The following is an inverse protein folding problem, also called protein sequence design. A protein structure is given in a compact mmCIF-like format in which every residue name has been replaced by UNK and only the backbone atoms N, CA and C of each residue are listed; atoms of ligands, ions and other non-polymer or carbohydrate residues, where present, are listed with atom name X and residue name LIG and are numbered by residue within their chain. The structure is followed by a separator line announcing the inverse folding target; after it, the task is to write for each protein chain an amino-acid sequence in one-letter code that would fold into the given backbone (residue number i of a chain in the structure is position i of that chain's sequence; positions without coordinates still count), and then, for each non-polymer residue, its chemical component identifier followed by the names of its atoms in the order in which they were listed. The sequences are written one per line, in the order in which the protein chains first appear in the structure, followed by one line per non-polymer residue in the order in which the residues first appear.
data_IF_866270763053
#
_entry.id   IF_866270763053
#
_cell.length_a   1.000
_cell.length_b   1.000
_cell.length_c   1.000
_cell.angle_alpha   90.00
_cell.angle_beta   90.00
_cell.angle_gamma   90.00
#
_symmetry.space_group_name_H-M   'P 1'
#
loop_
_entity.id
_entity.type
_entity.pdbx_description
1 polymer ?
#
# COMPACT_ATOMS: atom_id res chain seq x y z
N UNK A 1 -48.71 0.11 -38.49
CA UNK A 1 -48.27 1.26 -37.66
C UNK A 1 -47.16 1.36 -36.82
N UNK A 2 -47.55 0.15 -35.35
CA UNK A 2 -46.95 -0.50 -34.48
C UNK A 2 -45.32 -0.51 -35.00
N UNK A 3 -44.61 -1.24 -35.86
CA UNK A 3 -43.24 -1.41 -35.71
C UNK A 3 -42.54 -0.35 -36.23
N UNK A 4 -43.16 0.68 -37.09
CA UNK A 4 -42.17 1.89 -37.36
C UNK A 4 -42.01 3.08 -35.96
N UNK A 5 -42.93 3.04 -34.77
CA UNK A 5 -42.94 4.02 -33.96
C UNK A 5 -41.36 3.06 -32.98
N UNK A 6 -41.20 1.66 -32.72
CA UNK A 6 -40.38 0.61 -32.28
C UNK A 6 -38.95 0.80 -33.06
N UNK A 7 -38.75 1.24 -34.09
CA UNK A 7 -37.62 1.79 -35.08
C UNK A 7 -36.82 2.74 -34.84
N UNK A 8 -38.52 3.65 -34.27
CA UNK A 8 -37.60 5.21 -34.16
C UNK A 8 -37.50 5.55 -32.88
N UNK A 9 -37.78 4.60 -31.70
CA UNK A 9 -37.07 4.49 -30.11
C UNK A 9 -36.01 4.13 -30.25
N UNK A 10 -35.69 2.69 -30.23
CA UNK A 10 -34.52 2.49 -30.66
C UNK A 10 -33.39 3.58 -30.99
N UNK A 11 -33.68 3.92 -32.27
CA UNK A 11 -32.62 5.07 -33.20
C UNK A 11 -32.53 5.93 -32.09
N UNK A 12 -33.85 6.58 -31.70
CA UNK A 12 -33.09 7.19 -30.72
C UNK A 12 -32.87 7.28 -29.16
N UNK A 13 -32.95 6.12 -28.75
CA UNK A 13 -31.99 5.32 -27.31
C UNK A 13 -30.93 5.21 -27.98
N UNK A 14 -30.11 4.91 -29.27
CA UNK A 14 -29.19 4.50 -29.91
C UNK A 14 -28.30 5.86 -29.96
N UNK A 15 -28.75 6.89 -30.17
CA UNK A 15 -28.65 8.03 -30.64
C UNK A 15 -28.00 9.05 -29.29
N UNK A 16 -29.17 8.59 -28.08
CA UNK A 16 -29.23 9.24 -27.13
C UNK A 16 -27.29 8.33 -26.35
N UNK A 17 -27.47 7.29 -26.61
CA UNK A 17 -26.40 6.42 -26.09
C UNK A 17 -24.78 7.36 -26.53
N UNK A 18 -24.99 7.47 -27.88
CA UNK A 18 -23.55 7.97 -28.28
C UNK A 18 -23.35 9.45 -28.45
N UNK A 19 -24.44 10.59 -27.62
CA UNK A 19 -24.21 11.68 -27.69
C UNK A 19 -23.69 11.95 -25.94
N UNK A 20 -23.06 10.81 -25.15
CA UNK A 20 -22.45 10.92 -24.33
C UNK A 20 -20.99 11.63 -24.84
N UNK A 21 -21.02 12.61 -24.89
CA UNK A 21 -20.15 13.50 -25.08
C UNK A 21 -18.87 13.17 -23.80
N UNK A 22 -18.01 12.47 -23.90
CA UNK A 22 -16.97 12.21 -23.48
C UNK A 22 -16.07 13.63 -23.13
N UNK A 23 -16.40 14.65 -22.25
CA UNK A 23 -16.15 15.46 -21.77
C UNK A 23 -15.19 14.82 -21.02
N UNK A 24 -13.66 15.38 -21.26
CA UNK A 24 -12.85 15.12 -20.30
C UNK A 24 -13.10 15.84 -19.06
N UNK A 25 -12.94 15.11 -17.90
CA UNK A 25 -13.05 15.42 -16.83
C UNK A 25 -11.67 15.93 -16.66
N UNK A 26 -11.57 17.07 -15.05
CA UNK A 26 -10.57 17.60 -14.69
C UNK A 26 -10.80 16.65 -13.35
N UNK A 27 -10.01 16.34 -12.35
CA UNK A 27 -9.83 15.43 -11.68
C UNK A 27 -8.92 16.19 -10.43
N UNK A 28 -9.50 16.22 -9.45
CA UNK A 28 -8.11 16.71 -8.26
C UNK A 28 -7.48 15.79 -7.39
N UNK A 29 -5.78 15.65 -6.62
CA UNK A 29 -5.41 14.93 -6.00
C UNK A 29 -6.52 13.95 -4.96
N UNK A 30 -7.34 14.97 -4.33
CA UNK A 30 -8.02 14.30 -3.19
C UNK A 30 -9.43 13.97 -4.08
N UNK A 31 -9.93 13.38 -4.88
CA UNK A 31 -10.49 12.69 -5.42
C UNK A 31 -10.34 11.64 -6.11
N UNK A 32 -8.63 11.61 -6.09
CA UNK A 32 -8.08 10.36 -6.58
C UNK A 32 -7.54 9.64 -5.02
N UNK A 33 -6.48 10.23 -4.51
CA UNK A 33 -6.86 10.34 -2.71
C UNK A 33 -7.76 8.98 -2.62
N UNK A 34 -9.35 9.49 -2.53
CA UNK A 34 -10.22 9.58 -1.87
C UNK A 34 -10.50 7.66 -2.46
N UNK A 35 -10.50 8.22 -3.83
CA UNK A 35 -11.07 6.66 -4.63
C UNK A 35 -9.91 5.46 -4.47
N UNK A 36 -8.20 5.99 -4.50
CA UNK A 36 -7.26 4.95 -3.60
C UNK A 36 -8.05 4.22 -2.23
N UNK A 37 -8.75 4.86 -1.36
CA UNK A 37 -9.01 5.01 -0.29
C UNK A 37 -10.26 3.65 0.10
N UNK A 38 -10.81 4.07 -1.54
CA UNK A 38 -12.18 3.05 -1.27
C UNK A 38 -11.86 1.84 -2.13
N UNK A 39 -11.01 2.08 -2.94
CA UNK A 39 -11.41 1.29 -4.31
C UNK A 39 -9.86 0.38 -4.74
N UNK A 40 -8.90 0.97 -4.46
CA UNK A 40 -7.49 0.29 -4.97
C UNK A 40 -6.95 -0.70 -4.58
N UNK A 41 -6.22 -1.36 -5.22
CA UNK A 41 -5.68 -2.53 -5.21
C UNK A 41 -5.40 -3.48 -3.78
N UNK A 42 -4.84 -2.20 -3.53
CA UNK A 42 -4.25 -2.45 -1.57
C UNK A 42 -5.39 -2.20 -0.81
N UNK A 43 -6.57 -1.19 -0.99
CA UNK A 43 -7.51 -1.52 -0.14
C UNK A 43 -8.08 -2.91 -0.22
N UNK A 44 -8.62 -3.58 -1.32
CA UNK A 44 -9.22 -4.63 -1.76
C UNK A 44 -8.46 -5.90 -0.95
N UNK A 45 -6.70 -5.67 -1.05
CA UNK A 45 -6.03 -6.92 -0.39
C UNK A 45 -6.45 -6.47 1.41
N UNK A 46 -6.43 -5.49 1.35
CA UNK A 46 -6.55 -4.98 3.33
C UNK A 46 -7.95 -5.62 3.44
N UNK A 47 -8.96 -5.58 2.59
CA UNK A 47 -10.18 -6.10 3.14
C UNK A 47 -9.91 -7.84 2.76
N UNK A 48 -9.30 -8.52 2.11
CA UNK A 48 -9.11 -10.06 1.76
C UNK A 48 -8.58 -10.25 3.04
N UNK A 49 -7.69 -9.43 3.95
CA UNK A 49 -6.33 -9.90 4.95
C UNK A 49 -7.48 -9.52 6.20
N UNK A 50 -8.42 -8.87 6.24
CA UNK A 50 -9.60 -9.02 7.17
C UNK A 50 -10.26 -10.12 7.52
N UNK A 51 -11.00 -10.48 6.04
CA UNK A 51 -11.66 -11.79 5.61
C UNK A 51 -10.75 -12.56 6.18
N UNK A 52 -9.71 -13.04 6.01
CA UNK A 52 -8.87 -14.19 6.61
C UNK A 52 -8.44 -14.12 8.00
N UNK A 53 -8.47 -13.09 8.64
CA UNK A 53 -8.38 -13.00 10.32
C UNK A 53 -10.11 -13.49 10.98
N UNK A 54 -11.33 -13.15 9.85
CA UNK A 54 -12.40 -13.40 10.69
C UNK A 54 -12.43 -14.99 10.17
N UNK A 55 -12.12 -15.64 9.39
CA UNK A 55 -11.88 -16.90 9.26
C UNK A 55 -11.00 -17.50 10.29
N UNK A 56 -10.29 -17.40 10.59
CA UNK A 56 -8.88 -17.84 11.26
C UNK A 56 -9.95 -17.85 13.04
N UNK A 57 -10.26 -16.68 13.21
CA UNK A 57 -11.21 -16.52 14.55
C UNK A 57 -12.01 -17.35 14.62
N UNK A 58 -13.05 -17.34 13.75
CA UNK A 58 -14.21 -18.70 13.20
C UNK A 58 -13.58 -20.31 13.92
N UNK A 59 -12.32 -20.30 13.28
CA UNK A 59 -11.80 -21.58 13.31
C UNK A 59 -11.44 -21.59 14.57
N UNK A 60 -10.97 -21.18 15.52
CA UNK A 60 -10.58 -21.21 16.99
C UNK A 60 -11.89 -21.49 17.68
N UNK A 61 -12.98 -20.32 16.94
CA UNK A 61 -14.18 -21.13 17.86
C UNK A 61 -14.95 -21.98 17.89
N UNK A 62 -14.34 -22.88 16.89
CA UNK A 62 -15.15 -23.83 15.84
C UNK A 62 -13.78 -25.55 16.31
N UNK A 63 -13.01 -25.07 17.07
CA UNK A 63 -11.92 -25.78 17.49
C UNK A 63 -12.64 -26.84 18.13
N UNK A 64 -12.30 -28.51 17.50
CA UNK A 64 -12.82 -29.02 18.49
C UNK A 64 -14.72 -29.68 18.49
N UNK A 65 -15.09 -28.45 17.67
CA UNK A 65 -16.84 -28.83 17.98
C UNK A 65 -17.36 -29.65 16.26
N UNK A 66 -16.32 -29.41 15.62
CA UNK A 66 -17.18 -29.72 14.08
C UNK A 66 -15.69 -30.81 13.18
N UNK A 67 -15.20 -31.15 13.98
CA UNK A 67 -14.02 -32.32 13.50
C UNK A 67 -14.38 -33.62 13.58
N UNK A 68 -14.77 -34.25 12.67
CA UNK A 68 -14.59 -35.87 12.93
C UNK A 68 -13.34 -36.38 12.32
N UNK A 69 -12.73 -37.08 13.41
CA UNK A 69 -11.29 -37.79 13.93
C UNK A 69 -11.61 -39.27 13.34
N UNK A 70 -10.39 -39.56 12.12
CA UNK A 70 -10.65 -41.19 11.92
C UNK A 70 -8.85 -41.53 11.79
N UNK A 71 -8.83 -42.36 12.54
CA UNK A 71 -7.43 -43.17 12.48
C UNK A 71 -7.17 -44.42 12.94
N UNK A 72 -6.09 -45.11 12.13
CA UNK A 72 -5.89 -46.16 12.25
C UNK A 72 -5.13 -46.18 12.31
N UNK A 73 -4.12 -47.49 13.33
CA UNK A 73 -3.13 -47.60 13.84
C UNK A 73 -2.58 -49.25 13.77
N UNK A 74 -1.83 -50.00 13.05
CA UNK A 74 -2.17 -51.63 13.53
C UNK A 74 -0.32 -51.76 13.57
N UNK A 75 -0.38 -52.40 14.31
CA UNK A 75 0.92 -52.75 15.13
C UNK A 75 1.16 -54.24 14.80
N UNK A 76 1.99 -54.84 13.98
CA UNK A 76 2.60 -55.79 13.37
C UNK A 76 3.63 -56.84 13.83
N UNK A 77 3.38 -58.12 14.73
CA UNK A 77 4.60 -58.32 15.07
C UNK A 77 4.60 -59.54 14.03
N UNK A 78 5.75 -60.13 13.78
CA UNK A 78 6.31 -61.15 13.34
C UNK A 78 6.40 -62.75 13.90
N UNK A 79 6.68 -62.10 15.34
CA UNK A 79 6.79 -63.50 16.44
C UNK A 79 6.21 -63.98 17.63
N UNK A 80 5.33 -64.15 17.85
CA UNK A 80 4.19 -63.82 18.80
C UNK A 80 5.17 -63.73 20.52
N UNK A 81 6.14 -63.99 20.54
CA UNK A 81 6.85 -63.60 21.83
C UNK A 81 7.23 -61.91 21.84
N UNK A 82 7.17 -61.21 21.23
CA UNK A 82 7.30 -59.96 21.15
C UNK A 82 5.82 -59.13 21.29
N UNK A 83 4.58 -59.65 21.32
CA UNK A 83 3.08 -59.12 21.71
C UNK A 83 2.42 -59.57 20.40
N UNK A 84 0.81 -59.51 20.57
CA UNK A 84 -0.18 -59.27 19.71
C UNK A 84 -0.09 -58.17 18.95
N UNK A 85 -0.38 -59.32 17.31
CA UNK A 85 -0.59 -58.14 16.19
C UNK A 85 -1.77 -57.41 16.41
N UNK A 86 -1.97 -56.39 16.33
CA UNK A 86 -3.55 -55.48 16.81
C UNK A 86 -3.61 -54.15 15.21
N UNK A 87 -4.99 -54.28 15.40
CA UNK A 87 -5.55 -52.88 14.63
C UNK A 87 -6.02 -52.20 15.24
N UNK A 88 -6.15 -50.59 15.56
CA UNK A 88 -6.90 -49.86 16.28
C UNK A 88 -7.28 -48.87 15.46
N UNK A 89 -8.85 -48.93 15.64
CA UNK A 89 -9.43 -47.92 14.16
C UNK A 89 -10.36 -47.21 15.29
N UNK A 90 -9.98 -45.69 15.58
CA UNK A 90 -10.98 -44.71 16.13
C UNK A 90 -11.42 -43.65 15.48
N UNK A 91 -12.62 -43.31 15.75
CA UNK A 91 -13.82 -41.97 15.40
C UNK A 91 -13.79 -41.20 16.08
N UNK A 92 -12.87 -40.10 16.41
CA UNK A 92 -13.67 -38.99 17.72
C UNK A 92 -14.72 -38.13 16.76
N UNK A 93 -15.15 -37.23 17.67
CA UNK A 93 -16.35 -36.33 17.73
C UNK A 93 -16.20 -35.31 18.97
N UNK A 94 -15.70 -34.24 19.05
CA UNK A 94 -15.65 -33.03 20.09
C UNK A 94 -14.89 -34.09 21.75
N UNK A 95 -15.65 -34.68 22.44
CA UNK A 95 -15.36 -35.54 23.67
C UNK A 95 -15.83 -36.43 23.56
N UNK A 96 -16.33 -37.14 22.53
CA UNK A 96 -16.60 -38.45 22.57
C UNK A 96 -15.77 -39.23 21.34
N UNK A 97 -15.49 -40.07 21.64
CA UNK A 97 -14.62 -41.14 20.87
C UNK A 97 -14.85 -42.57 20.65
N UNK A 98 -15.39 -43.24 19.55
CA UNK A 98 -15.02 -44.77 19.70
C UNK A 98 -13.72 -45.15 19.04
N UNK A 99 -13.73 -46.29 19.55
CA UNK A 99 -12.81 -47.13 19.49
C UNK A 99 -12.85 -48.25 19.02
N UNK A 100 -12.38 -49.00 18.46
CA UNK A 100 -12.21 -50.56 17.88
C UNK A 100 -10.66 -51.06 17.91
N UNK A 101 -10.80 -52.42 18.51
CA UNK A 101 -9.01 -52.81 18.40
C UNK A 101 -9.35 -54.68 18.32
N UNK A 102 -8.89 -55.05 17.11
CA UNK A 102 -8.99 -55.84 16.27
C UNK A 102 -7.47 -56.61 16.71
N UNK A 103 -7.64 -57.88 17.64
CA UNK A 103 -6.84 -58.53 17.63
C UNK A 103 -6.53 -59.98 16.23
N UNK A 104 -5.41 -59.91 15.96
CA UNK A 104 -5.06 -60.36 14.71
C UNK A 104 -4.83 -62.60 15.28
N UNK A 105 -4.37 -62.18 16.49
CA UNK A 105 -3.82 -63.53 16.85
C UNK A 105 -4.67 -64.50 17.52
N UNK A 106 -5.46 -64.05 18.11
CA UNK A 106 -6.82 -64.42 18.82
C UNK A 106 -7.95 -63.93 18.24
N UNK A 107 -8.23 -63.38 16.88
CA UNK A 107 -9.23 -63.02 16.47
C UNK A 107 -10.75 -62.43 16.96
N UNK A 108 -10.00 -61.65 18.41
CA UNK A 108 -10.92 -60.74 19.14
C UNK A 108 -10.95 -59.61 18.93
N UNK A 109 -12.26 -58.89 19.28
CA UNK A 109 -12.46 -57.30 19.41
C UNK A 109 -12.77 -56.50 20.66
N UNK A 110 -12.30 -55.40 20.70
CA UNK A 110 -12.54 -54.60 21.81
C UNK A 110 -12.86 -53.59 21.61
N UNK A 111 -14.23 -53.27 21.52
CA UNK A 111 -14.80 -51.92 21.18
C UNK A 111 -15.40 -51.16 22.24
N UNK A 112 -14.61 -49.72 22.24
CA UNK A 112 -15.23 -48.82 23.62
C UNK A 112 -15.45 -47.75 22.83
N UNK A 113 -16.57 -47.16 23.57
CA UNK A 113 -17.32 -45.69 23.42
C UNK A 113 -16.67 -45.20 24.50
N UNK A 114 -16.14 -43.55 24.42
CA UNK A 114 -15.71 -42.81 25.29
C UNK A 114 -16.05 -41.33 25.41
N UNK A 115 -16.01 -41.00 26.36
CA UNK A 115 -16.69 -39.23 26.37
C UNK A 115 -15.07 -38.91 27.44
N UNK A 116 -14.55 -37.95 27.13
CA UNK A 116 -13.46 -37.04 27.76
C UNK A 116 -12.77 -35.96 27.53
N UNK A 117 -12.55 -35.22 28.74
CA UNK A 117 -11.91 -34.33 28.67
C UNK A 117 -10.85 -33.58 29.47
N UNK A 118 -9.93 -33.05 28.94
CA UNK A 118 -8.77 -32.67 29.39
C UNK A 118 -8.88 -31.12 30.66
N UNK A 119 -9.12 -31.37 31.67
CA UNK A 119 -9.21 -30.40 32.41
C UNK A 119 -8.24 -28.86 32.78
N UNK A 120 -7.23 -29.25 32.06
CA UNK A 120 -5.87 -28.48 32.00
C UNK A 120 -6.83 -26.79 31.31
N UNK A 121 -7.77 -26.99 30.22
CA UNK A 121 -8.46 -25.83 29.67
C UNK A 121 -9.12 -25.18 30.39
N UNK A 122 -9.68 -25.77 31.74
CA UNK A 122 -10.25 -24.79 32.39
C UNK A 122 -9.46 -23.78 33.54
N UNK A 123 -8.29 -23.73 33.74
CA UNK A 123 -7.03 -23.61 34.05
C UNK A 123 -6.35 -22.38 33.10
N UNK A 124 -5.64 -23.01 32.00
CA UNK A 124 -5.32 -22.28 30.56
C UNK A 124 -6.12 -22.46 29.58
N UNK A 125 -6.99 -21.98 29.26
CA UNK A 125 -7.85 -22.11 27.93
C UNK A 125 -7.06 -21.16 26.44
N UNK A 126 -6.36 -22.26 25.54
CA UNK A 126 -5.60 -22.45 24.53
C UNK A 126 -6.53 -21.35 23.59
N UNK A 127 -7.73 -21.40 23.49
CA UNK A 127 -8.86 -20.81 22.78
C UNK A 127 -8.54 -19.43 23.14
N UNK A 128 -8.37 -18.88 24.46
CA UNK A 128 -8.46 -17.46 24.87
C UNK A 128 -6.84 -17.07 24.25
N UNK A 129 -6.22 -17.92 24.85
CA UNK A 129 -4.82 -17.17 24.68
C UNK A 129 -4.79 -17.15 22.79
N UNK A 130 -5.45 -17.96 21.55
CA UNK A 130 -5.24 -17.64 20.42
C UNK A 130 -6.09 -16.60 20.14
N UNK A 131 -7.34 -16.39 20.60
CA UNK A 131 -8.02 -15.38 19.96
C UNK A 131 -7.21 -14.08 20.42
N UNK A 132 -6.56 -14.25 21.92
CA UNK A 132 -5.61 -12.70 21.87
C UNK A 132 -4.58 -12.35 20.61
N UNK A 133 -3.91 -13.77 20.59
CA UNK A 133 -2.54 -13.68 19.05
C UNK A 133 -3.30 -13.53 18.26
N UNK A 134 -4.92 -13.38 17.96
CA UNK A 134 -5.28 -13.04 16.84
C UNK A 134 -5.73 -11.43 16.68
N UNK A 135 -6.27 -10.91 17.93
CA UNK A 135 -6.14 -9.61 17.93
C UNK A 135 -4.85 -8.98 17.47
N UNK A 136 -4.03 -9.23 18.52
CA UNK A 136 -2.82 -8.46 18.13
C UNK A 136 -1.93 -8.68 16.71
N UNK A 137 -2.49 -9.67 16.04
CA UNK A 137 -2.06 -10.12 14.44
C UNK A 137 -3.33 -9.64 13.53
N UNK A 138 -3.91 -9.10 14.05
CA UNK A 138 -5.45 -8.47 13.43
C UNK A 138 -5.01 -6.65 13.66
N UNK A 139 -4.41 -6.17 15.05
CA UNK A 139 -4.00 -4.92 15.37
C UNK A 139 -2.81 -4.74 14.08
N UNK A 140 -1.50 -5.39 14.25
CA UNK A 140 -0.94 -4.99 13.72
C UNK A 140 -0.78 -5.21 11.80
N UNK A 141 -1.59 -6.20 11.40
CA UNK A 141 -2.14 -6.12 10.04
C UNK A 141 -2.55 -5.23 9.67
N UNK A 142 -3.62 -4.48 10.40
CA UNK A 142 -4.28 -3.09 10.18
C UNK A 142 -3.36 -1.84 10.05
N UNK A 143 -2.44 -1.85 10.70
CA UNK A 143 -1.34 -0.90 10.64
C UNK A 143 -0.53 -0.91 9.43
N UNK A 144 -0.12 -2.17 9.31
CA UNK A 144 0.54 -2.67 7.52
C UNK A 144 -0.19 -2.63 6.87
N UNK A 145 -1.46 -2.29 6.32
CA UNK A 145 -2.41 -2.28 5.96
C UNK A 145 -2.53 -0.84 5.21
N UNK A 146 -3.00 -0.27 6.24
CA UNK A 146 -2.81 1.24 6.14
C UNK A 146 -1.60 1.94 5.88
N UNK A 147 -0.25 1.61 5.94
CA UNK A 147 1.09 1.94 5.94
C UNK A 147 0.99 1.29 4.37
N UNK A 148 0.33 0.89 3.60
CA UNK A 148 0.33 0.42 2.33
C UNK A 148 -0.26 1.37 1.28
N UNK A 149 -1.88 1.55 1.93
CA UNK A 149 -2.32 2.49 1.33
C UNK A 149 -1.80 4.04 0.92
N UNK A 150 -1.13 4.60 2.22
CA UNK A 150 -0.48 5.37 2.48
C UNK A 150 0.85 5.35 1.48
N UNK A 151 1.41 4.78 1.31
CA UNK A 151 2.57 4.22 0.00
C UNK A 151 2.10 4.58 -1.30
N UNK A 152 1.20 4.18 -1.41
CA UNK A 152 0.28 4.01 -2.78
C UNK A 152 0.01 5.99 -2.82
N UNK A 153 -0.79 6.29 -1.63
CA UNK A 153 -1.28 7.61 -1.90
C UNK A 153 0.25 8.55 -2.14
N UNK A 154 1.68 8.36 -1.48
CA UNK A 154 2.54 9.00 -1.43
C UNK A 154 3.19 8.58 -2.84
N UNK A 155 3.27 7.71 -3.67
CA UNK A 155 3.24 7.94 -5.10
C UNK A 155 2.61 8.09 -5.67
N UNK A 156 1.12 7.90 -5.71
CA UNK A 156 -0.09 8.61 -6.22
C UNK A 156 0.71 10.12 -6.49
N UNK A 157 1.04 11.09 -5.39
CA UNK A 157 1.48 12.39 -5.81
C UNK A 157 2.42 12.93 -6.25
N UNK A 158 3.52 11.60 -6.46
CA UNK A 158 4.72 11.91 -7.71
C UNK A 158 4.10 11.61 -8.90
N UNK A 159 3.55 10.99 -9.15
CA UNK A 159 2.57 10.90 -10.42
C UNK A 159 1.92 11.69 -11.10
N UNK A 160 1.00 12.42 -9.53
CA UNK A 160 0.62 13.92 -9.72
C UNK A 160 1.23 14.95 -10.08
N UNK A 161 2.37 15.58 -9.14
CA UNK A 161 3.71 15.83 -9.79
C UNK A 161 4.23 16.14 -11.01
N UNK A 162 4.64 14.75 -11.52
CA UNK A 162 4.85 14.20 -12.80
C UNK A 162 4.09 14.99 -13.81
N UNK A 163 2.80 14.97 -13.82
CA UNK A 163 1.47 15.64 -14.65
C UNK A 163 1.42 16.74 -15.24
N UNK A 164 1.39 17.34 -13.75
CA UNK A 164 1.67 18.73 -13.32
C UNK A 164 3.00 19.18 -14.08
N UNK A 165 3.81 19.04 -13.68
CA UNK A 165 5.24 19.37 -14.78
C UNK A 165 5.75 19.46 -15.78
N UNK A 166 5.00 18.11 -16.71
CA UNK A 166 4.79 18.03 -17.87
C UNK A 166 3.96 18.90 -18.69
N UNK A 167 2.39 19.36 -17.84
CA UNK A 167 1.73 19.99 -18.08
C UNK A 167 2.60 21.41 -18.38
N UNK A 168 3.27 21.98 -17.51
CA UNK A 168 3.94 23.44 -17.74
C UNK A 168 5.25 23.13 -18.61
N UNK A 169 5.70 22.37 -18.79
CA UNK A 169 6.76 22.08 -19.57
C UNK A 169 6.21 21.96 -21.06
N UNK A 170 4.88 21.57 -21.58
CA UNK A 170 3.97 21.92 -22.37
C UNK A 170 3.81 23.28 -22.60
N UNK A 171 3.27 24.15 -21.49
CA UNK A 171 2.97 25.33 -21.87
C UNK A 171 3.72 25.85 -22.61
N UNK A 172 5.00 26.17 -21.72
CA UNK A 172 6.16 26.63 -21.77
C UNK A 172 6.55 26.56 -23.48
N UNK A 173 6.74 25.57 -23.88
CA UNK A 173 6.81 24.82 -25.23
C UNK A 173 5.79 25.72 -26.40
N UNK A 174 4.65 25.74 -25.58
CA UNK A 174 3.94 26.27 -26.69
C UNK A 174 4.08 27.84 -27.09
N UNK A 175 4.51 28.58 -25.70
CA UNK A 175 4.42 29.99 -25.80
C UNK A 175 6.52 30.44 -26.51
N UNK A 176 7.15 28.86 -26.60
CA UNK A 176 8.66 29.48 -28.02
C UNK A 176 8.16 29.26 -28.91
N UNK A 177 7.03 27.61 -29.29
CA UNK A 177 6.81 27.89 -31.01
C UNK A 177 6.41 29.26 -31.27
N UNK A 178 5.65 30.03 -30.91
CA UNK A 178 5.40 31.42 -31.53
C UNK A 178 6.23 32.16 -31.67
N UNK A 179 7.10 32.26 -30.95
CA UNK A 179 8.43 33.19 -30.76
C UNK A 179 9.45 32.34 -31.90
N UNK A 180 9.88 31.25 -31.92
CA UNK A 180 10.48 30.39 -32.66
C UNK A 180 9.72 30.29 -33.99
N UNK A 181 8.58 30.40 -34.33
CA UNK A 181 8.35 30.36 -35.52
C UNK A 181 8.39 31.96 -36.11
N UNK A 182 8.45 33.10 -35.64
CA UNK A 182 8.62 34.66 -35.94
C UNK A 182 10.38 34.39 -36.19
N UNK A 183 11.22 33.89 -35.83
CA UNK A 183 12.25 34.03 -35.46
C UNK A 183 13.20 33.52 -37.17
N UNK A 184 12.45 31.94 -37.07
CA UNK A 184 12.85 31.41 -38.09
C UNK A 184 12.05 32.10 -39.57
N UNK A 185 11.12 32.35 -39.50
CA UNK A 185 10.99 33.64 -40.63
C UNK A 185 11.99 35.02 -40.81
N UNK A 186 11.83 35.51 -39.83
CA UNK A 186 12.58 36.50 -40.42
C UNK A 186 14.41 36.52 -40.39
N UNK A 187 14.90 35.03 -39.90
CA UNK A 187 16.09 34.83 -40.22
C UNK A 187 16.52 34.08 -41.36
N UNK A 188 15.19 33.33 -41.80
CA UNK A 188 14.90 32.97 -43.65
C UNK A 188 15.20 34.15 -44.34
N UNK A 189 13.97 34.95 -44.09
CA UNK A 189 14.32 35.78 -44.86
C UNK A 189 15.46 37.24 -45.11
N UNK A 190 16.21 36.93 -44.21
CA UNK A 190 17.85 37.58 -43.96
C UNK A 190 18.49 37.01 -45.10
N UNK A 191 18.83 35.70 -44.16
CA UNK A 191 19.28 34.96 -45.37
C UNK A 191 18.91 34.91 -47.05
N UNK A 192 17.85 35.00 -47.33
CA UNK A 192 16.86 35.16 -48.68
C UNK A 192 17.95 36.34 -49.50
N UNK A 193 17.86 37.14 -48.72
CA UNK A 193 17.93 38.46 -49.23
C UNK A 193 19.64 39.16 -49.07
N UNK A 194 20.79 37.95 -48.39
CA UNK A 194 21.93 38.39 -48.93
C UNK A 194 22.68 39.12 -46.81
N UNK A 195 21.25 39.19 -46.31
CA UNK A 195 21.75 39.68 -44.79
C UNK A 195 21.59 39.26 -43.57
N UNK A 196 21.38 37.82 -43.69
CA UNK A 196 21.85 36.90 -42.61
C UNK A 196 22.73 35.63 -43.39
N UNK A 197 23.11 35.09 -42.41
CA UNK A 197 24.04 33.48 -42.43
C UNK A 197 22.88 32.29 -42.67
N UNK A 198 23.35 31.14 -43.37
CA UNK A 198 22.72 30.10 -43.70
C UNK A 198 22.17 29.40 -42.39
N UNK A 199 23.53 29.33 -41.74
CA UNK A 199 23.75 28.72 -40.01
C UNK A 199 22.07 29.27 -38.73
N UNK A 200 22.29 30.78 -38.60
CA UNK A 200 21.18 31.34 -38.14
C UNK A 200 19.65 30.58 -39.15
N UNK A 201 19.76 30.66 -39.83
CA UNK A 201 18.11 30.03 -40.69
C UNK A 201 18.11 28.84 -40.71
N UNK A 202 19.31 27.19 -41.09
CA UNK A 202 18.71 26.34 -40.29
C UNK A 202 18.79 26.11 -38.65
N UNK A 203 19.32 27.44 -37.94
CA UNK A 203 19.31 26.69 -36.20
C UNK A 203 18.05 27.06 -35.87
N UNK A 204 17.44 28.79 -36.35
CA UNK A 204 15.89 29.13 -36.31
C UNK A 204 15.02 28.15 -36.65
N UNK A 205 15.37 27.32 -37.89
CA UNK A 205 14.61 26.04 -37.71
C UNK A 205 14.55 24.42 -36.98
N UNK A 206 15.49 24.78 -36.90
CA UNK A 206 15.92 23.69 -35.77
C UNK A 206 15.48 24.17 -34.15
N UNK A 207 15.06 25.13 -33.87
CA UNK A 207 14.95 25.35 -32.71
C UNK A 207 13.06 25.38 -32.45
N UNK A 208 12.37 26.23 -33.75
CA UNK A 208 11.49 25.75 -34.44
C UNK A 208 10.54 24.12 -34.07
N UNK A 209 11.37 23.55 -34.70
CA UNK A 209 11.01 22.08 -35.15
C UNK A 209 10.83 21.43 -33.49
N UNK A 210 12.24 21.71 -32.67
CA UNK A 210 12.25 20.98 -31.54
C UNK A 210 11.05 21.18 -30.60
N UNK A 211 11.12 22.64 -30.33
CA UNK A 211 9.71 23.08 -29.41
C UNK A 211 8.41 22.52 -30.17
N UNK A 212 8.22 22.69 -31.29
CA UNK A 212 7.43 22.25 -32.09
C UNK A 212 7.02 20.32 -31.35
N UNK A 213 7.70 19.61 -31.61
CA UNK A 213 8.05 18.24 -30.97
C UNK A 213 8.41 17.62 -29.94
N UNK A 214 8.31 18.95 -28.56
CA UNK A 214 8.89 19.01 -27.33
C UNK A 214 6.92 18.73 -26.82
N UNK A 215 6.14 19.60 -27.59
CA UNK A 215 4.62 19.49 -27.29
C UNK A 215 4.02 18.12 -27.57
N UNK A 216 4.25 17.62 -28.50
CA UNK A 216 3.75 16.43 -28.76
C UNK A 216 4.20 15.47 -28.03
N UNK A 217 5.37 15.52 -27.72
CA UNK A 217 6.05 14.60 -26.45
C UNK A 217 5.86 14.84 -24.84
N UNK A 218 5.44 16.30 -24.84
CA UNK A 218 4.90 16.05 -23.21
C UNK A 218 3.14 15.58 -23.19
N UNK A 219 2.59 15.85 -24.35
CA UNK A 219 1.41 15.41 -24.46
C UNK A 219 0.82 14.11 -24.21
N UNK A 220 2.14 13.15 -25.14
CA UNK A 220 2.10 11.95 -24.95
C UNK A 220 2.61 11.47 -23.33
N UNK A 221 3.19 11.97 -22.74
CA UNK A 221 4.10 11.83 -21.28
C UNK A 221 2.72 12.22 -20.40
N UNK A 222 2.23 13.18 -20.69
CA UNK A 222 0.57 13.70 -19.78
C UNK A 222 -0.34 12.36 -19.66
N UNK A 223 -0.45 12.02 -20.98
CA UNK A 223 -1.32 10.54 -21.10
C UNK A 223 -0.99 9.43 -20.86
N UNK A 224 0.01 9.07 -21.05
CA UNK A 224 0.84 8.25 -20.18
C UNK A 224 1.05 8.28 -18.83
N UNK A 225 1.00 9.09 -17.97
CA UNK A 225 0.62 9.17 -16.57
C UNK A 225 -0.55 9.29 -15.71
N UNK A 226 -1.62 9.15 -16.79
CA UNK A 226 -2.99 9.65 -16.73
C UNK A 226 -3.39 7.60 -16.99
N UNK A 227 -2.74 7.51 -17.76
CA UNK A 227 -2.92 5.70 -17.62
C UNK A 227 -2.18 4.86 -16.77
N UNK A 228 -0.82 5.54 -16.17
CA UNK A 228 -0.58 5.09 -15.25
C UNK A 228 -1.03 4.95 -13.65
N UNK A 229 -1.24 6.03 -13.20
CA UNK A 229 -2.33 6.16 -12.57
C UNK A 229 -3.34 5.93 -12.63
N UNK A 230 -4.44 5.07 -13.38
CA UNK A 230 -5.19 4.65 -13.50
C UNK A 230 -5.14 3.17 -13.29
N UNK A 231 -4.17 2.50 -13.82
CA UNK A 231 -4.15 0.93 -13.94
C UNK A 231 -3.03 0.58 -12.42
N UNK A 232 -2.19 1.13 -12.01
CA UNK A 232 -1.09 1.18 -10.65
C UNK A 232 -2.18 1.00 -9.70
N UNK A 233 -3.12 1.86 -9.60
CA UNK A 233 -4.23 2.08 -8.21
C UNK A 233 -5.50 1.66 -8.64
N UNK A 234 -5.95 1.17 -9.78
CA UNK A 234 -7.40 0.83 -9.56
C UNK A 234 -8.66 1.61 -9.66
N UNK A 235 -7.94 3.11 -10.12
CA UNK A 235 -8.76 4.50 -10.46
C UNK A 235 -9.67 4.28 -11.62
N UNK A 236 -10.96 3.98 -11.18
CA UNK A 236 -12.50 3.43 -12.57
C UNK A 236 -12.52 5.08 -12.88
N UNK A 237 -12.34 6.13 -11.80
CA UNK A 237 -13.32 7.16 -12.17
C UNK A 237 -12.42 8.54 -12.99
N UNK A 238 -11.09 7.91 -13.34
CA UNK A 238 -10.26 8.67 -14.29
C UNK A 238 -10.27 7.49 -15.64
N UNK A 239 -10.44 8.43 -16.74
CA UNK A 239 -10.37 8.29 -18.22
C UNK A 239 -8.95 7.95 -18.98
N UNK A 240 -8.62 7.80 -20.13
CA UNK A 240 -7.41 8.18 -21.08
C UNK A 240 -7.45 10.18 -21.36
N UNK A 241 -8.68 10.44 -21.36
CA UNK A 241 -8.79 11.11 -21.76
C UNK A 241 -8.84 12.78 -21.11
N UNK A 242 -8.94 12.08 -19.52
CA UNK A 242 -9.17 13.39 -18.04
C UNK A 242 -7.68 14.25 -18.40
N UNK A 243 -7.91 15.07 -17.19
CA UNK A 243 -6.85 16.08 -16.98
C UNK A 243 -6.54 16.09 -15.39
N UNK A 244 -5.63 16.57 -15.22
CA UNK A 244 -5.51 16.63 -13.41
C UNK A 244 -5.38 18.06 -13.61
N UNK A 245 -6.15 18.75 -12.14
CA UNK A 245 -6.73 19.69 -12.06
C UNK A 245 -5.08 20.47 -11.38
N UNK A 246 -4.56 21.79 -10.85
CA UNK A 246 -3.49 22.09 -10.16
C UNK A 246 -4.00 22.24 -8.89
N UNK A 247 -2.75 22.25 -7.92
CA UNK A 247 -2.74 22.34 -6.69
C UNK A 247 -3.73 23.71 -6.12
N UNK A 248 -5.18 23.82 -5.55
CA UNK A 248 -6.33 25.10 -5.33
C UNK A 248 -5.55 25.72 -4.06
N UNK A 249 -4.44 25.08 -3.22
CA UNK A 249 -3.76 25.44 -2.43
C UNK A 249 -3.28 26.57 -2.16
N UNK A 250 -3.39 27.50 -1.65
CA UNK A 250 -2.28 29.12 -1.66
C UNK A 250 -1.42 29.40 -0.33
N UNK A 251 -1.51 28.74 0.31
CA UNK A 251 -1.01 28.80 1.82
C UNK A 251 -0.11 26.95 1.91
N UNK A 252 1.72 27.88 1.72
CA UNK A 252 2.30 26.82 1.64
C UNK A 252 2.81 26.53 3.50
N UNK A 253 2.28 27.41 4.15
CA UNK A 253 3.07 26.95 5.35
C UNK A 253 2.73 25.73 6.03
N UNK A 254 3.68 24.81 6.79
CA UNK A 254 3.23 23.91 7.59
C UNK A 254 3.72 24.25 8.89
N UNK A 255 3.15 24.34 9.86
CA UNK A 255 3.33 24.28 11.18
C UNK A 255 4.27 23.30 12.07
N UNK A 256 4.66 23.81 12.62
CA UNK A 256 5.96 22.98 13.67
C UNK A 256 5.20 21.53 14.07
N UNK A 257 4.31 21.81 14.71
CA UNK A 257 3.17 20.30 15.06
C UNK A 257 2.80 19.74 14.25
N UNK A 258 2.98 20.13 13.03
CA UNK A 258 2.16 18.67 12.22
C UNK A 258 3.49 18.22 12.04
N UNK A 259 4.67 18.79 12.43
CA UNK A 259 5.59 17.42 12.14
C UNK A 259 5.61 16.71 13.34
N UNK A 260 5.48 17.15 14.48
CA UNK A 260 5.36 16.19 15.61
C UNK A 260 4.23 15.26 16.28
N UNK A 261 3.44 15.71 14.85
CA UNK A 261 2.10 14.56 15.25
C UNK A 261 2.18 13.78 14.20
N UNK A 262 3.12 13.48 13.45
CA UNK A 262 3.19 12.36 12.87
C UNK A 262 3.02 10.73 13.32
N UNK A 263 1.81 9.96 13.00
CA UNK A 263 2.16 8.58 13.22
C UNK A 263 2.88 7.87 12.87
N UNK A 264 3.67 7.10 13.75
CA UNK A 264 4.47 6.10 13.51
C UNK A 264 4.11 4.93 13.58
N UNK A 265 3.88 4.62 12.64
CA UNK A 265 3.30 2.67 12.54
C UNK A 265 4.48 1.71 13.07
N UNK A 266 5.53 1.95 12.79
CA UNK A 266 6.43 1.09 13.02
C UNK A 266 6.66 1.37 14.13
N UNK A 267 6.69 2.04 15.11
CA UNK A 267 6.73 1.82 16.72
C UNK A 267 5.67 1.54 17.27
N UNK A 268 4.21 2.19 16.48
CA UNK A 268 2.73 0.75 16.85
C UNK A 268 3.38 -0.58 16.72
N UNK A 269 3.87 -1.31 15.37
CA UNK A 269 4.25 -2.29 15.28
C UNK A 269 5.12 -3.09 16.24
N UNK A 270 5.77 -2.52 16.66
CA UNK A 270 6.81 -2.62 17.55
C UNK A 270 6.26 -2.84 18.80
N UNK A 271 5.20 -2.40 19.41
CA UNK A 271 4.92 -2.50 20.54
C UNK A 271 3.86 -3.34 20.51
N UNK A 272 3.22 -3.35 19.17
CA UNK A 272 2.04 -4.49 19.14
C UNK A 272 3.21 -6.11 19.54
N UNK A 273 4.32 -5.93 19.23
CA UNK A 273 5.34 -7.16 19.12
C UNK A 273 5.57 -7.56 20.18
N UNK A 274 6.05 -6.58 21.04
CA UNK A 274 6.65 -6.76 22.40
C UNK A 274 4.96 -7.34 23.24
N UNK A 275 4.15 -6.72 23.18
CA UNK A 275 2.63 -6.86 23.66
C UNK A 275 2.55 -8.61 23.50
N UNK A 276 2.54 -9.09 22.16
CA UNK A 276 2.29 -10.48 21.57
C UNK A 276 3.40 -11.41 22.37
N UNK A 277 4.89 -11.30 22.66
CA UNK A 277 5.64 -11.72 22.69
C UNK A 277 5.55 -12.18 24.32
N UNK A 278 5.17 -11.28 25.12
CA UNK A 278 4.83 -11.39 26.29
C UNK A 278 3.71 -12.41 26.79
N UNK A 279 2.08 -12.05 26.11
CA UNK A 279 1.56 -13.34 25.78
C UNK A 279 1.84 -14.39 25.77
N UNK A 280 2.81 -14.76 24.60
CA UNK A 280 3.49 -15.93 24.24
C UNK A 280 3.99 -16.89 25.49
N UNK A 281 5.14 -15.68 26.22
CA UNK A 281 5.83 -15.89 27.31
C UNK A 281 5.26 -16.68 28.49
N UNK A 282 4.48 -15.71 28.65
CA UNK A 282 3.16 -16.16 29.82
C UNK A 282 2.26 -17.49 29.39
N UNK A 283 1.64 -17.41 28.30
CA UNK A 283 1.36 -18.62 27.75
C UNK A 283 2.28 -20.60 28.19
N UNK A 284 3.71 -19.91 27.19
CA UNK A 284 4.54 -21.31 27.94
C UNK A 284 5.12 -21.61 29.33
N UNK A 285 5.07 -20.03 30.46
CA UNK A 285 4.95 -20.57 31.65
C UNK A 285 3.83 -20.80 31.99
N UNK A 286 2.82 -21.40 31.65
CA UNK A 286 1.42 -21.57 32.46
C UNK A 286 1.31 -22.94 31.91
N UNK A 287 1.96 -23.41 30.28
CA UNK A 287 2.01 -25.00 30.09
C UNK A 287 3.46 -25.43 30.87
N UNK A 288 4.32 -24.94 31.32
CA UNK A 288 5.18 -25.64 32.12
C UNK A 288 4.81 -25.67 33.55
N UNK A 289 4.34 -25.08 34.37
CA UNK A 289 3.50 -25.00 35.59
C UNK A 289 2.22 -25.79 35.77
N UNK A 290 1.11 -26.67 34.77
CA UNK A 290 0.25 -27.00 34.72
C UNK A 290 -0.02 -28.39 33.97
N UNK A 291 0.24 -29.20 34.86
CA UNK A 291 -0.07 -30.93 34.15
C UNK A 291 -2.02 -30.75 33.31
N UNK A 292 -1.53 -31.95 32.18
CA UNK A 292 -2.75 -31.92 31.85
C UNK A 292 -3.43 -33.15 32.45
N UNK A 293 -4.58 -32.77 32.88
CA UNK A 293 -5.40 -33.92 33.41
C UNK A 293 -6.65 -34.29 32.97
N UNK A 294 -6.60 -35.17 32.18
CA UNK A 294 -8.13 -35.74 31.50
C UNK A 294 -8.38 -37.10 31.94
N UNK A 295 -9.95 -36.34 32.64
CA UNK A 295 -11.09 -37.33 32.85
C UNK A 295 -12.10 -38.01 31.94
N UNK A 296 -11.94 -39.10 31.98
CA UNK A 296 -13.06 -40.08 30.71
C UNK A 296 -13.65 -40.93 31.29
N UNK A 297 -14.95 -40.76 31.37
CA UNK A 297 -16.15 -42.17 31.18
C UNK A 297 -15.80 -43.01 30.01
N UNK A 298 -15.66 -44.39 30.18
CA UNK A 298 -15.46 -44.93 28.96
C UNK A 298 -16.88 -46.37 28.78
N UNK A 299 -17.44 -46.72 28.32
CA UNK A 299 -18.43 -48.15 27.89
C UNK A 299 -17.46 -49.23 27.13
N UNK A 300 -17.43 -50.59 27.56
CA UNK A 300 -16.93 -51.08 27.04
C UNK A 300 -17.73 -52.04 26.32
N UNK A 301 -18.19 -52.38 25.51
CA UNK A 301 -19.35 -53.15 24.43
C UNK A 301 -18.96 -54.00 24.62
N UNK A 302 -18.06 -55.11 24.44
CA UNK A 302 -17.63 -56.15 24.56
C UNK A 302 -18.31 -57.21 25.22
N UNK A 303 -17.66 -56.41 26.58
CA UNK A 303 -17.69 -56.88 28.26
C UNK A 303 -19.07 -56.20 28.75
N UNK A 304 -19.43 -55.39 28.08
CA UNK A 304 -20.62 -54.47 28.89
C UNK A 304 -20.73 -54.03 30.21
N UNK A 305 -19.54 -53.55 30.69
CA UNK A 305 -19.05 -52.92 31.46
C UNK A 305 -18.89 -51.15 31.64
N UNK A 306 -18.76 -50.21 32.38
CA UNK A 306 -18.19 -49.14 32.50
C UNK A 306 -17.17 -49.12 33.30
N UNK A 307 -15.83 -48.06 33.00
CA UNK A 307 -15.29 -47.82 33.73
C UNK A 307 -15.27 -46.54 33.17
N UNK A 308 -14.31 -45.44 34.52
CA UNK A 308 -13.82 -44.34 34.35
C UNK A 308 -12.24 -44.26 34.25
N UNK A 309 -11.44 -43.20 33.45
CA UNK A 309 -9.83 -43.17 33.46
C UNK A 309 -9.80 -42.05 33.74
N UNK A 310 -8.84 -41.73 34.47
CA UNK A 310 -8.06 -40.50 35.30
C UNK A 310 -6.76 -40.97 34.35
N UNK A 311 -6.43 -39.48 33.39
CA UNK A 311 -4.60 -39.54 32.93
C UNK A 311 -4.35 -38.21 33.74
N UNK A 312 -3.10 -38.38 33.87
CA UNK A 312 -2.35 -37.06 34.64
C UNK A 312 -1.09 -37.61 34.22
N UNK A 313 -0.80 -35.76 32.99
CA UNK A 313 0.36 -36.32 32.31
C UNK A 313 1.15 -34.73 32.76
N UNK A 314 2.53 -34.81 32.63
CA UNK A 314 3.33 -33.77 32.52
C UNK A 314 4.74 -33.90 32.00
N UNK A 315 4.94 -33.18 31.12
CA UNK A 315 6.56 -33.19 30.54
C UNK A 315 6.89 -32.01 31.55
N UNK A 316 8.46 -32.37 32.30
CA UNK A 316 9.38 -31.09 32.74
C UNK A 316 10.09 -30.70 31.79
N UNK A 317 10.16 -29.94 31.42
CA UNK A 317 11.25 -29.10 30.87
C UNK A 317 12.66 -28.43 31.57
N UNK A 318 13.61 -29.06 31.50
CA UNK A 318 14.50 -29.23 33.02
C UNK A 318 15.16 -27.89 32.57
N UNK A 319 15.23 -27.20 31.68
CA UNK A 319 16.53 -26.15 31.38
C UNK A 319 15.68 -25.28 30.91
N UNK A 320 14.35 -25.29 30.50
CA UNK A 320 13.23 -23.89 30.57
C UNK A 320 14.02 -23.04 29.23
N UNK A 321 14.61 -23.39 28.02
CA UNK A 321 14.82 -23.16 26.85
C UNK A 321 14.36 -22.49 26.08
N UNK A 322 12.90 -22.61 26.20
CA UNK A 322 11.99 -21.97 25.08
C UNK A 322 11.53 -21.03 26.09
N UNK A 323 11.55 -21.05 27.59
CA UNK A 323 11.21 -19.29 27.85
C UNK A 323 12.34 -18.74 27.98
N UNK A 324 13.31 -19.47 28.02
CA UNK A 324 14.77 -18.12 28.15
C UNK A 324 14.72 -17.48 26.97
N UNK A 325 14.57 -18.30 25.29
CA UNK A 325 14.65 -17.72 24.07
C UNK A 325 13.28 -16.83 24.16
N UNK A 326 12.36 -16.91 24.45
CA UNK A 326 11.28 -16.19 24.08
C UNK A 326 11.84 -14.82 24.97
N UNK A 327 11.78 -14.72 25.94
CA UNK A 327 12.82 -13.62 27.09
C UNK A 327 13.57 -13.03 26.58
N UNK A 328 14.96 -13.77 26.09
CA UNK A 328 15.46 -12.72 24.70
C UNK A 328 14.85 -12.35 23.72
N UNK A 329 13.89 -12.45 23.10
CA UNK A 329 13.00 -11.79 22.13
C UNK A 329 11.92 -11.27 22.53
N UNK A 330 11.94 -10.94 23.76
CA UNK A 330 11.38 -9.69 23.81
C UNK A 330 12.56 -8.49 24.54
N UNK A 331 13.58 -8.79 24.65
CA UNK A 331 14.43 -8.06 24.96
C UNK A 331 14.67 -7.69 23.83
N UNK A 332 15.33 -8.30 22.69
CA UNK A 332 15.25 -7.58 21.05
C UNK A 332 14.15 -6.58 20.64
N UNK A 333 13.05 -7.18 21.22
CA UNK A 333 11.78 -6.56 20.40
C UNK A 333 11.45 -4.82 21.35
N UNK A 334 12.43 -5.08 22.31
CA UNK A 334 12.20 -3.68 23.11
C UNK A 334 13.64 -2.56 22.65
N UNK A 335 14.38 -3.21 22.27
CA UNK A 335 15.71 -2.84 22.02
C UNK A 335 15.39 -2.29 20.18
N UNK A 336 14.37 -2.76 19.73
CA UNK A 336 14.20 -2.40 18.72
C UNK A 336 12.78 -1.32 18.32
N UNK A 337 12.09 -1.35 19.67
CA UNK A 337 11.07 -0.16 20.28
C UNK A 337 11.94 1.24 20.19
N UNK A 338 13.07 0.67 21.22
CA UNK A 338 13.89 1.97 21.52
C UNK A 338 14.45 2.80 20.48
N UNK A 339 15.21 2.15 19.35
CA UNK A 339 15.95 2.40 18.24
C UNK A 339 14.62 3.10 17.33
N UNK A 340 13.59 2.72 17.06
CA UNK A 340 12.37 3.30 16.21
C UNK A 340 12.42 4.73 17.20
N UNK A 341 12.35 4.62 17.79
CA UNK A 341 11.71 6.00 18.73
C UNK A 341 13.19 6.60 18.48
N UNK A 342 14.16 6.37 18.65
CA UNK A 342 15.11 7.47 18.38
C UNK A 342 15.17 7.82 17.11
N UNK A 343 14.86 6.99 16.44
CA UNK A 343 14.63 7.07 14.76
C UNK A 343 13.81 8.60 14.26
N UNK A 344 12.71 8.18 14.99
CA UNK A 344 11.48 9.09 14.66
C UNK A 344 12.00 10.42 15.07
N UNK A 345 12.95 11.03 16.26
CA UNK A 345 13.28 12.40 16.51
C UNK A 345 14.00 12.89 15.62
N UNK A 346 15.11 11.63 14.87
CA UNK A 346 15.68 11.78 13.22
C UNK A 346 15.26 12.32 12.05
N UNK A 347 13.84 11.71 12.06
CA UNK A 347 13.24 11.63 10.64
C UNK A 347 12.39 13.08 10.79
N UNK A 348 11.92 13.33 12.42
CA UNK A 348 11.15 14.74 12.40
C UNK A 348 12.53 15.77 11.99
N UNK A 349 13.56 15.71 12.89
CA UNK A 349 14.29 16.70 12.26
C UNK A 349 14.53 16.74 10.54
N UNK A 350 14.73 15.65 9.99
CA UNK A 350 15.12 15.88 8.82
C UNK A 350 13.89 16.09 8.44
N UNK A 351 12.68 15.91 8.33
CA UNK A 351 11.54 16.53 7.39
C UNK A 351 11.17 18.05 7.77
N UNK A 352 12.00 18.54 8.71
CA UNK A 352 11.84 20.25 9.08
C UNK A 352 12.82 20.79 8.25
N UNK A 353 14.20 20.12 7.88
CA UNK A 353 15.05 20.19 6.92
C UNK A 353 14.61 20.27 5.69
N UNK A 354 14.46 19.20 5.29
CA UNK A 354 13.86 19.41 3.67
C UNK A 354 12.68 20.54 3.51
N UNK A 355 11.72 20.11 4.23
CA UNK A 355 10.73 21.43 4.08
C UNK A 355 11.66 22.82 3.69
N UNK A 356 12.10 23.23 4.96
CA UNK A 356 12.69 24.46 4.50
C UNK A 356 13.43 24.63 3.50
N UNK A 357 14.41 23.48 2.83
CA UNK A 357 14.87 23.51 2.09
C UNK A 357 14.09 23.89 0.64
N UNK A 358 13.31 23.32 0.65
CA UNK A 358 12.06 23.68 -0.14
C UNK A 358 11.59 24.74 -0.06
N UNK A 359 10.95 25.36 0.58
CA UNK A 359 11.12 27.14 0.62
C UNK A 359 11.74 27.93 0.94
N UNK A 360 13.29 27.47 1.02
CA UNK A 360 14.59 28.54 0.54
C UNK A 360 14.28 28.26 -1.01
N UNK A 361 13.95 27.18 -1.90
CA UNK A 361 14.02 27.30 -2.97
C UNK A 361 13.24 28.08 -4.05
N UNK A 362 11.69 27.62 -3.34
CA UNK A 362 10.80 28.32 -4.06
C UNK A 362 10.78 29.68 -4.14
N UNK A 363 11.47 30.59 -2.82
CA UNK A 363 11.87 31.88 -2.82
C UNK A 363 12.74 32.44 -3.35
N UNK A 364 14.01 31.33 -3.89
CA UNK A 364 14.95 31.91 -4.69
C UNK A 364 14.25 32.00 -5.78
N UNK A 365 13.57 30.86 -6.36
CA UNK A 365 12.91 30.68 -7.69
C UNK A 365 12.20 32.08 -8.45
N UNK A 366 11.40 32.31 -7.14
CA UNK A 366 10.37 33.26 -7.04
C UNK A 366 11.16 34.59 -7.26
N UNK A 367 12.09 35.10 -6.70
CA UNK A 367 12.87 36.37 -7.24
C UNK A 367 13.48 36.24 -8.60
N UNK A 368 13.90 34.93 -9.34
CA UNK A 368 14.43 34.91 -10.50
C UNK A 368 13.53 35.16 -11.56
N UNK A 369 12.53 34.57 -11.15
CA UNK A 369 11.24 35.07 -12.21
C UNK A 369 11.13 36.41 -11.96
N UNK A 370 11.00 37.35 -10.95
CA UNK A 370 11.17 38.92 -11.07
C UNK A 370 12.08 39.14 -11.69
N UNK A 371 13.32 39.00 -11.70
CA UNK A 371 14.43 39.79 -12.17
C UNK A 371 14.13 39.67 -13.50
N UNK A 372 14.42 37.74 -13.95
CA UNK A 372 14.28 37.77 -15.70
C UNK A 372 12.83 38.10 -16.05
N UNK A 373 11.86 38.67 -15.65
CA UNK A 373 10.74 39.22 -16.25
C UNK A 373 11.05 40.76 -16.34
N UNK A 374 11.97 41.20 -15.66
CA UNK A 374 12.68 42.62 -15.50
C UNK A 374 13.41 42.75 -16.60
N UNK A 375 14.75 42.05 -16.93
CA UNK A 375 15.47 41.86 -17.67
C UNK A 375 15.00 41.40 -19.62
N UNK A 376 13.78 40.76 -19.28
CA UNK A 376 13.00 40.94 -20.41
C UNK A 376 12.17 42.03 -20.92
N UNK A 377 11.75 42.45 -20.13
CA UNK A 377 11.06 44.07 -20.10
C UNK A 377 11.84 44.92 -20.95
N UNK A 378 13.09 45.01 -20.09
CA UNK A 378 14.17 46.25 -20.57
C UNK A 378 14.58 45.45 -22.09
N UNK A 379 14.74 44.39 -22.04
CA UNK A 379 15.24 44.18 -23.62
C UNK A 379 14.13 44.54 -24.64
N UNK A 380 12.97 44.03 -24.72
CA UNK A 380 11.44 44.43 -24.96
C UNK A 380 11.87 46.19 -25.99
N UNK A 381 12.13 46.85 -24.86
CA UNK A 381 12.06 48.26 -24.86
C UNK A 381 13.15 48.88 -25.75
N UNK A 382 14.42 47.90 -25.71
CA UNK A 382 15.55 48.09 -26.13
C UNK A 382 15.61 47.75 -27.92
N UNK A 383 14.87 46.49 -27.97
CA UNK A 383 14.82 46.53 -29.22
C UNK A 383 14.10 47.53 -30.25
N UNK A 384 12.78 47.95 -29.16
CA UNK A 384 12.15 49.04 -30.13
C UNK A 384 13.00 50.40 -29.96
N UNK A 385 13.81 50.60 -29.26
CA UNK A 385 14.74 51.92 -29.49
C UNK A 385 15.58 51.48 -30.09
N UNK A 386 15.74 50.29 -31.32
CA UNK A 386 17.12 50.23 -31.63
C UNK A 386 18.45 49.93 -31.18
N UNK A 387 18.38 49.68 -29.67
CA UNK A 387 20.03 49.62 -28.60
C UNK A 387 19.90 48.11 -28.54
N UNK A 388 19.17 47.63 -28.67
CA UNK A 388 19.27 45.45 -28.25
C UNK A 388 18.52 45.08 -29.53
N UNK A 389 19.23 43.85 -30.27
CA UNK A 389 18.99 43.16 -31.23
C UNK A 389 17.51 42.29 -31.10
N UNK A 390 16.91 42.01 -31.97
CA UNK A 390 15.92 40.55 -32.02
C UNK A 390 16.35 39.56 -31.11
N UNK A 391 17.62 39.14 -31.56
CA UNK A 391 18.19 37.67 -30.48
C UNK A 391 17.91 37.89 -29.16
N UNK A 392 19.03 38.91 -28.72
CA UNK A 392 19.13 39.47 -27.19
C UNK A 392 17.70 39.15 -26.86
N UNK A 393 16.34 39.97 -27.16
CA UNK A 393 15.32 40.25 -26.14
C UNK A 393 14.35 38.47 -26.77
N UNK A 394 14.90 37.87 -27.69
CA UNK A 394 14.17 36.35 -27.78
C UNK A 394 14.99 35.81 -26.54
N UNK A 395 15.97 35.72 -26.65
CA UNK A 395 17.04 35.14 -25.82
C UNK A 395 16.44 35.19 -23.98
N UNK A 396 16.22 36.67 -23.99
CA UNK A 396 15.69 36.86 -22.41
C UNK A 396 14.39 36.77 -22.25
N UNK A 397 13.68 36.28 -23.46
CA UNK A 397 12.39 35.79 -23.15
C UNK A 397 12.46 34.16 -22.65
N UNK A 398 13.55 33.74 -23.10
CA UNK A 398 13.64 32.02 -23.22
C UNK A 398 14.17 31.93 -21.76
N UNK A 399 14.94 32.63 -21.11
CA UNK A 399 15.47 32.66 -19.63
C UNK A 399 14.36 33.00 -19.15
N UNK A 400 13.36 34.18 -18.98
CA UNK A 400 12.19 34.22 -18.16
C UNK A 400 11.17 33.14 -18.17
N UNK A 401 10.75 32.65 -19.13
CA UNK A 401 9.67 31.67 -19.57
C UNK A 401 10.77 29.94 -18.76
N UNK A 402 11.80 29.82 -18.86
CA UNK A 402 12.68 28.89 -18.18
C UNK A 402 12.88 29.19 -16.62
N UNK A 403 12.55 30.28 -16.11
CA UNK A 403 12.37 30.59 -14.37
C UNK A 403 11.12 30.03 -13.86
N UNK A 404 10.23 30.85 -15.19
CA UNK A 404 8.84 30.33 -14.78
C UNK A 404 8.55 28.70 -14.50
N UNK A 405 9.02 28.39 -15.39
CA UNK A 405 8.94 26.39 -15.71
C UNK A 405 9.50 26.06 -14.06
N UNK A 406 10.66 26.69 -14.24
CA UNK A 406 11.93 26.03 -12.76
C UNK A 406 10.76 26.10 -11.57
N UNK A 407 10.58 28.04 -11.50
CA UNK A 407 9.45 28.19 -9.98
C UNK A 407 7.71 27.20 -9.79
N UNK A 408 7.34 27.29 -11.34
CA UNK A 408 6.46 26.03 -11.06
C UNK A 408 6.43 24.76 -10.73
N UNK A 409 7.24 24.37 -11.45
CA UNK A 409 7.85 23.00 -10.28
C UNK A 409 8.66 22.49 -9.21
N UNK A 410 8.92 23.68 -8.79
CA UNK A 410 9.00 23.73 -7.32
C UNK A 410 8.13 24.11 -6.10
N UNK A 411 6.83 24.80 -7.10
CA UNK A 411 5.53 25.52 -6.25
C UNK A 411 5.29 23.67 -5.92
N UNK A 412 4.81 22.94 -7.08
CA UNK A 412 4.61 21.79 -7.38
C UNK A 412 4.87 20.88 -6.12
N UNK A 413 6.44 20.75 -5.96
CA UNK A 413 6.87 19.75 -5.04
C UNK A 413 6.78 20.52 -4.05
N UNK A 414 6.71 21.35 -3.42
CA UNK A 414 6.50 22.31 -1.90
C UNK A 414 5.14 21.69 -1.92
N UNK A 415 4.05 22.15 -2.48
CA UNK A 415 2.48 21.30 -2.15
C UNK A 415 2.77 19.94 -1.88
N UNK A 416 3.25 19.30 -2.65
CA UNK A 416 2.96 17.72 -2.87
C UNK A 416 3.80 17.41 -1.56
N UNK A 417 4.49 17.93 -1.16
CA UNK A 417 5.63 17.69 0.14
C UNK A 417 4.77 18.03 1.69
N UNK A 418 3.60 19.06 1.10
CA UNK A 418 2.29 19.41 2.47
C UNK A 418 1.76 18.18 2.37
N UNK A 419 1.69 17.49 1.28
CA UNK A 419 0.66 16.63 1.19
C UNK A 419 1.28 14.84 1.49
N UNK A 420 1.90 15.03 1.33
CA UNK A 420 3.28 13.50 1.39
C UNK A 420 3.39 13.85 3.12
N UNK A 421 3.71 14.61 4.01
CA UNK A 421 3.98 14.53 5.26
C UNK A 421 2.57 14.17 5.90
N UNK A 422 1.19 13.98 5.50
CA UNK A 422 0.22 13.68 6.44
C UNK A 422 -0.10 12.19 6.02
N UNK A 423 0.68 11.06 5.14
CA UNK A 423 0.64 10.25 5.02
C UNK A 423 2.28 9.50 5.06
N UNK A 424 2.92 10.36 5.59
CA UNK A 424 4.05 10.27 5.66
C UNK A 424 4.21 9.61 7.60
N UNK A 425 4.14 7.88 8.01
CA UNK A 425 4.06 7.02 8.92
C UNK A 425 5.28 6.66 9.41
#
# INVERSE_FOLDING_TARGET
MKNKKRILLSIVCYTMLLNSSIYAKELTLEELIKSIKSDSYSKQSADISEKKLDVQEKSIDLDGKNKITLSSNANIYSHNNYGQSTITTSVGYDIFSYRNIHNFDTNDNNNVISVSKDLKEFFVSEKNYNKKIISYTRESTRINNLQTINTDIISLIDLYVNYLNAKEEKRVNEELVNTYKIDKNVKKKAYEVGLGSLYDSELSKVNFENASNNIIFYDYKMKNLIEEIRKNYNINILDSNDTLKEFDEKNYEISNDYFENIYDTNIKIAEIAIKKSEEELENLKNDDKIPSLTIGANYDIDKKEPYFSINLSKTFDTYKESIKLKQLEIENNKLNYEKLLSNKYINITKSKVDYAELLKDYYNLSRQVYITQKQYEIYKVKEETGLATYDERVSKYQDYQNSVLSYNKKRNELLAYKYKIEYRN
#
